data_IF_738988344483
#
_entry.id   IF_738988344483
#
_cell.length_a   1.000
_cell.length_b   1.000
_cell.length_c   1.000
_cell.angle_alpha   90.00
_cell.angle_beta   90.00
_cell.angle_gamma   90.00
#
_symmetry.space_group_name_H-M   'P 1'
#
loop_
_entity.id
_entity.type
_entity.pdbx_description
1 polymer ?
#
# COMPACT_ATOMS: atom_id res chain seq x y z
N UNK A 1 -1.10 -24.46 -9.60
CA UNK A 1 -1.76 -25.02 -8.29
C UNK A 1 -3.01 -23.99 -8.92
N UNK A 2 -2.37 -23.09 -10.02
CA UNK A 2 -3.19 -21.74 -10.69
C UNK A 2 -4.45 -22.02 -10.33
N UNK A 3 -5.33 -22.35 -10.88
CA UNK A 3 -7.24 -22.67 -11.42
C UNK A 3 -7.62 -22.17 -9.63
N UNK A 4 -7.17 -22.67 -8.83
CA UNK A 4 -6.80 -22.73 -7.13
C UNK A 4 -7.26 -21.30 -7.11
N UNK A 5 -6.01 -21.21 -7.36
CA UNK A 5 -5.30 -19.22 -6.75
C UNK A 5 -6.21 -18.46 -7.95
N UNK A 6 -6.23 -18.36 -8.62
CA UNK A 6 -7.70 -17.54 -9.71
C UNK A 6 -8.88 -17.82 -9.09
N UNK A 7 -9.25 -18.71 -8.93
CA UNK A 7 -10.96 -19.00 -7.92
C UNK A 7 -10.75 -18.48 -6.94
N UNK A 8 -9.80 -18.44 -6.16
CA UNK A 8 -9.59 -17.90 -4.59
C UNK A 8 -9.65 -16.09 -4.64
N UNK A 9 -8.89 -15.52 -5.59
CA UNK A 9 -9.07 -13.89 -6.05
C UNK A 9 -9.88 -13.53 -6.75
N UNK A 10 -10.74 -14.22 -7.58
CA UNK A 10 -11.52 -14.07 -7.66
C UNK A 10 -13.02 -13.72 -6.54
N UNK A 11 -12.99 -14.82 -5.65
CA UNK A 11 -13.85 -14.81 -4.70
C UNK A 11 -13.69 -13.25 -3.73
N UNK A 12 -12.35 -12.98 -3.46
CA UNK A 12 -11.76 -11.98 -2.19
C UNK A 12 -11.77 -10.47 -3.13
N UNK A 13 -11.98 -10.39 -4.42
CA UNK A 13 -12.54 -9.21 -5.50
C UNK A 13 -13.74 -8.87 -5.82
N UNK A 14 -14.70 -10.08 -5.41
CA UNK A 14 -15.80 -9.98 -5.70
C UNK A 14 -16.23 -9.46 -7.57
N UNK A 15 -15.46 -10.06 -8.33
CA UNK A 15 -14.77 -9.74 -9.23
C UNK A 15 -16.13 -9.26 -10.60
N UNK A 16 -16.18 -8.57 -11.09
CA UNK A 16 -17.83 -8.15 -11.70
C UNK A 16 -18.03 -8.67 -13.09
N UNK A 17 -16.53 -8.88 -13.65
CA UNK A 17 -16.36 -9.49 -14.87
C UNK A 17 -16.73 -10.92 -15.10
N UNK A 18 -17.24 -12.08 -13.91
CA UNK A 18 -17.87 -13.06 -13.73
C UNK A 18 -19.53 -12.95 -14.19
N UNK A 19 -19.90 -12.92 -15.83
CA UNK A 19 -20.85 -13.35 -15.83
C UNK A 19 -21.51 -11.77 -15.77
N UNK A 20 -21.08 -10.32 -16.97
CA UNK A 20 -21.03 -8.99 -16.60
C UNK A 20 -22.60 -9.06 -16.89
N UNK A 21 -23.41 -9.53 -18.27
CA UNK A 21 -24.76 -9.44 -18.03
C UNK A 21 -25.46 -10.24 -17.59
N UNK A 22 -25.44 -10.87 -16.42
CA UNK A 22 -25.80 -11.67 -14.94
C UNK A 22 -25.94 -11.27 -14.19
N UNK A 23 -26.20 -10.24 -13.19
CA UNK A 23 -25.77 -10.60 -11.70
C UNK A 23 -26.34 -11.14 -10.75
N UNK A 24 -27.55 -11.76 -11.29
CA UNK A 24 -27.73 -13.14 -10.22
C UNK A 24 -27.38 -13.94 -10.09
N UNK A 25 -26.59 -14.28 -11.43
CA UNK A 25 -26.16 -15.76 -11.64
C UNK A 25 -24.64 -15.35 -10.91
N UNK A 26 -23.46 -14.21 -11.37
CA UNK A 26 -23.06 -13.74 -10.32
C UNK A 26 -23.04 -14.36 -9.11
N UNK A 27 -24.21 -13.38 -8.65
CA UNK A 27 -24.73 -13.55 -7.02
C UNK A 27 -24.88 -14.71 -6.48
N UNK A 28 -25.17 -15.99 -7.10
CA UNK A 28 -25.68 -17.45 -6.83
C UNK A 28 -24.40 -17.97 -6.76
N UNK A 29 -23.16 -17.63 -7.59
CA UNK A 29 -22.19 -18.19 -8.01
C UNK A 29 -21.30 -17.84 -6.83
N UNK A 30 -21.53 -16.86 -6.34
CA UNK A 30 -20.21 -16.44 -4.68
C UNK A 30 -21.29 -16.78 -3.65
N UNK A 31 -22.36 -17.14 -3.39
CA UNK A 31 -23.15 -17.31 -2.73
C UNK A 31 -22.69 -18.95 -1.68
N UNK A 32 -22.46 -19.83 -3.48
CA UNK A 32 -22.16 -21.02 -3.35
C UNK A 32 -20.97 -21.26 -2.76
N UNK A 33 -19.97 -20.66 -3.20
CA UNK A 33 -18.50 -20.41 -2.52
C UNK A 33 -18.03 -19.61 -1.76
N UNK A 34 -19.13 -18.98 -0.50
CA UNK A 34 -18.98 -18.11 0.30
C UNK A 34 -17.81 -18.64 1.44
N UNK A 35 -17.76 -20.09 1.73
CA UNK A 35 -17.22 -20.51 2.72
C UNK A 35 -15.76 -20.81 2.52
N UNK A 36 -15.57 -20.11 1.23
CA UNK A 36 -13.98 -20.10 0.94
C UNK A 36 -13.36 -19.63 0.40
N UNK A 37 -13.98 -17.87 1.03
CA UNK A 37 -13.40 -17.02 0.70
C UNK A 37 -12.34 -16.39 1.94
N UNK A 38 -11.14 -15.87 1.32
CA UNK A 38 -9.89 -15.69 1.85
C UNK A 38 -9.41 -14.34 1.67
N UNK A 39 -8.92 -13.93 2.54
CA UNK A 39 -8.58 -12.34 1.95
C UNK A 39 -7.15 -12.16 0.96
N UNK A 40 -7.69 -11.22 -0.09
CA UNK A 40 -7.23 -11.03 -1.22
C UNK A 40 -5.27 -11.37 -0.60
N UNK A 41 -4.94 -10.90 -0.21
CA UNK A 41 -3.63 -10.88 0.68
C UNK A 41 -2.91 -11.95 1.08
N UNK A 42 -3.93 -13.01 0.98
CA UNK A 42 -3.47 -14.99 1.71
C UNK A 42 -3.35 -15.44 0.36
N UNK A 43 -4.80 -15.28 -0.33
CA UNK A 43 -5.12 -16.02 -1.47
C UNK A 43 -4.13 -15.71 -3.14
N UNK A 44 -3.49 -14.22 -2.86
CA UNK A 44 -2.12 -14.45 -3.62
C UNK A 44 -0.69 -15.48 -3.98
N UNK A 45 -0.86 -15.74 -2.58
CA UNK A 45 -0.01 -16.97 -2.04
C UNK A 45 -0.06 -18.08 -2.45
N UNK A 46 -1.22 -18.33 -2.63
CA UNK A 46 -1.63 -19.63 -2.27
C UNK A 46 -1.58 -21.07 -3.83
N UNK A 47 -0.68 -21.66 -3.88
CA UNK A 47 -0.05 -22.48 -4.37
C UNK A 47 1.19 -21.86 -5.22
N UNK A 48 1.56 -20.82 -4.88
CA UNK A 48 3.11 -20.76 -5.40
C UNK A 48 4.25 -21.42 -4.74
N UNK A 49 4.83 -21.60 -5.79
CA UNK A 49 6.36 -22.65 -4.91
C UNK A 49 7.14 -21.99 -4.66
N UNK A 50 8.26 -22.42 -4.03
CA UNK A 50 9.24 -21.45 -3.02
C UNK A 50 9.45 -20.64 -4.00
N UNK A 51 10.19 -20.82 -4.98
CA UNK A 51 10.83 -19.80 -6.04
C UNK A 51 9.94 -18.66 -6.76
N UNK A 52 8.88 -19.16 -6.78
CA UNK A 52 8.02 -18.06 -7.77
C UNK A 52 7.72 -17.26 -5.62
N UNK A 53 7.46 -17.53 -4.95
CA UNK A 53 7.13 -16.63 -3.62
C UNK A 53 8.07 -16.13 -3.57
N UNK A 54 9.53 -16.25 -3.85
CA UNK A 54 10.90 -15.36 -3.45
C UNK A 54 10.78 -14.49 -4.76
N UNK A 55 10.67 -14.86 -5.71
CA UNK A 55 10.83 -14.20 -7.07
C UNK A 55 9.35 -13.08 -6.69
N UNK A 56 8.21 -13.19 -6.14
CA UNK A 56 7.24 -12.42 -6.10
C UNK A 56 7.48 -11.29 -5.05
N UNK A 57 8.05 -11.62 -3.69
CA UNK A 57 8.62 -10.93 -2.79
C UNK A 57 9.54 -10.39 -3.34
N UNK A 58 10.48 -10.93 -4.39
CA UNK A 58 11.59 -9.57 -4.73
C UNK A 58 10.81 -8.21 -5.46
N UNK A 59 10.39 -8.60 -6.52
CA UNK A 59 9.74 -8.03 -7.07
C UNK A 59 9.11 -7.06 -6.12
N UNK A 60 8.17 -7.24 -5.18
CA UNK A 60 7.68 -6.33 -4.67
C UNK A 60 8.23 -4.97 -3.23
N UNK A 61 9.46 -5.79 -3.37
CA UNK A 61 10.39 -4.60 -2.15
C UNK A 61 11.34 -4.25 -3.69
N UNK A 62 11.57 -4.40 -4.46
CA UNK A 62 12.14 -3.68 -6.09
C UNK A 62 11.85 -2.25 -5.65
N UNK A 63 12.67 -1.49 -5.41
CA UNK A 63 12.46 -0.15 -5.38
C UNK A 63 13.93 0.27 -5.45
N UNK A 64 14.29 1.31 -6.31
CA UNK A 64 15.61 2.37 -6.47
C UNK A 64 16.09 2.70 -5.07
N UNK A 65 17.12 2.15 -4.83
CA UNK A 65 17.76 2.81 -3.84
C UNK A 65 17.58 4.40 -3.23
N UNK A 66 16.87 4.75 -2.45
CA UNK A 66 16.96 6.48 -2.59
C UNK A 66 17.84 7.53 -2.20
N UNK A 67 18.32 8.10 -3.14
CA UNK A 67 19.47 9.06 -2.72
C UNK A 67 19.89 9.98 -1.64
N UNK A 68 20.82 9.66 -0.93
CA UNK A 68 21.49 10.34 0.33
C UNK A 68 21.14 11.73 0.25
N UNK A 69 21.43 12.15 -0.75
CA UNK A 69 20.82 13.97 -0.83
C UNK A 69 19.74 14.04 -0.40
N UNK A 70 18.69 13.50 -0.60
CA UNK A 70 17.48 13.48 -0.32
C UNK A 70 17.36 13.48 1.64
N UNK A 71 18.22 12.18 2.21
CA UNK A 71 17.85 11.91 3.23
C UNK A 71 18.73 13.08 4.24
N UNK A 72 19.85 13.63 3.47
CA UNK A 72 20.29 14.57 4.07
C UNK A 72 19.59 15.96 4.25
N UNK A 73 18.84 16.45 3.09
CA UNK A 73 17.81 17.45 3.36
C UNK A 73 16.32 17.68 3.97
N UNK A 74 15.99 16.74 4.10
CA UNK A 74 15.06 16.03 5.38
C UNK A 74 15.90 16.02 6.55
N UNK A 75 16.98 15.39 6.88
CA UNK A 75 17.68 15.77 8.25
C UNK A 75 17.54 17.35 8.17
N UNK A 76 18.51 17.96 7.67
CA UNK A 76 19.02 19.45 7.78
C UNK A 76 17.36 20.37 7.93
N UNK A 77 16.22 20.24 7.16
CA UNK A 77 14.93 20.63 7.61
C UNK A 77 14.69 20.35 8.95
N UNK A 78 14.66 19.25 9.08
CA UNK A 78 14.17 18.85 10.86
C UNK A 78 15.44 19.41 12.10
N UNK A 79 16.67 19.67 11.55
CA UNK A 79 17.29 20.72 12.81
C UNK A 79 17.15 22.23 12.53
N UNK A 80 16.82 22.34 11.42
CA UNK A 80 16.76 23.92 10.96
C UNK A 80 15.20 24.22 11.95
N UNK A 81 14.16 23.42 11.57
CA UNK A 81 13.14 23.44 12.40
C UNK A 81 13.34 23.58 13.93
N UNK A 82 13.70 22.43 14.51
CA UNK A 82 13.80 22.01 15.75
C UNK A 82 14.70 23.49 16.81
N UNK A 83 16.01 24.16 15.82
CA UNK A 83 16.62 25.30 15.70
C UNK A 83 15.37 26.93 16.34
N UNK A 84 14.42 26.70 15.11
CA UNK A 84 14.12 28.07 15.13
C UNK A 84 12.49 27.46 16.12
N UNK A 85 12.77 26.33 16.59
CA UNK A 85 11.55 26.39 17.97
C UNK A 85 12.14 26.73 19.12
N UNK A 86 13.33 26.46 19.33
CA UNK A 86 14.45 26.85 20.27
C UNK A 86 15.05 27.98 20.56
N UNK A 87 14.56 28.99 19.49
CA UNK A 87 15.19 30.61 19.45
C UNK A 87 14.06 31.29 19.83
N UNK A 88 14.22 32.35 20.93
CA UNK A 88 13.47 32.91 21.58
C UNK A 88 12.88 33.87 20.61
N UNK A 89 11.40 33.73 20.37
CA UNK A 89 10.84 35.02 19.97
C UNK A 89 11.08 36.92 20.33
N UNK A 90 12.38 37.14 19.28
CA UNK A 90 12.42 38.33 19.58
C UNK A 90 11.45 39.36 19.22
N UNK A 91 10.53 40.04 19.70
CA UNK A 91 9.09 40.66 20.09
C UNK A 91 10.32 41.76 18.74
N UNK A 92 10.14 42.67 18.50
CA UNK A 92 11.08 43.64 17.40
C UNK A 92 9.25 44.89 17.84
N UNK A 93 9.94 45.17 19.13
CA UNK A 93 9.16 46.25 19.67
C UNK A 93 9.25 47.38 18.55
N UNK A 94 8.33 48.12 17.61
CA UNK A 94 8.50 49.18 16.69
C UNK A 94 8.08 50.55 17.39
N UNK A 95 9.25 51.09 17.71
CA UNK A 95 9.21 52.44 18.37
C UNK A 95 8.93 53.42 17.64
N UNK A 96 7.90 53.75 17.87
CA UNK A 96 7.48 54.84 17.40
C UNK A 96 8.20 56.35 17.46
N UNK A 97 7.93 57.14 16.56
CA UNK A 97 8.42 58.07 16.45
C UNK A 97 7.64 59.09 16.63
N UNK A 98 8.03 60.08 17.49
CA UNK A 98 7.16 61.00 17.89
C UNK A 98 8.19 62.02 17.21
#
# INVERSE_FOLDING_TARGET
MDLKRGMLLRLARQDPQLHPEDPKKRAAIYDKYKEFVIPEAEAEWVGLTLDEAVEKQRLLEEKAPTPLFKVYVEELIERLRQQALSEPAVVQKRAGRT
#
